data_IF_740493959470
#
_entry.id   IF_740493959470
#
_cell.length_a   1.000
_cell.length_b   1.000
_cell.length_c   1.000
_cell.angle_alpha   90.00
_cell.angle_beta   90.00
_cell.angle_gamma   90.00
#
_symmetry.space_group_name_H-M   'P 1'
#
loop_
_entity.id
_entity.type
_entity.pdbx_description
1 polymer ?
#
# COMPACT_ATOMS: atom_id res chain seq x y z
N UNK A 1 7.31 -4.91 16.95
CA UNK A 1 7.04 -3.36 16.16
C UNK A 1 7.38 -3.56 14.55
N UNK A 2 7.08 -3.90 13.72
CA UNK A 2 6.67 -3.73 12.20
C UNK A 2 7.74 -2.44 11.73
N UNK A 3 9.06 -3.22 10.91
CA UNK A 3 10.16 -2.42 10.57
C UNK A 3 9.99 -1.95 8.92
N UNK A 4 9.99 -0.70 8.19
CA UNK A 4 10.39 -0.46 6.81
C UNK A 4 12.20 -0.64 6.60
N UNK A 5 12.24 -1.42 5.92
CA UNK A 5 13.50 -1.30 5.09
C UNK A 5 13.93 -0.51 4.56
N UNK A 6 15.22 0.46 4.23
CA UNK A 6 15.69 1.28 3.77
C UNK A 6 16.10 0.49 2.03
N UNK A 7 15.64 1.56 0.96
CA UNK A 7 16.61 1.18 -0.34
C UNK A 7 17.71 1.49 -0.56
N UNK A 8 18.56 0.86 -1.03
CA UNK A 8 19.90 1.31 -1.55
C UNK A 8 19.65 1.66 -2.72
N UNK A 9 20.30 3.28 -2.33
CA UNK A 9 19.83 4.17 -3.18
C UNK A 9 20.79 4.06 -5.33
N UNK A 10 22.19 3.20 -4.55
CA UNK A 10 22.95 2.66 -5.45
C UNK A 10 22.39 1.57 -6.24
N UNK A 11 21.60 0.80 -5.94
CA UNK A 11 20.90 -0.12 -6.88
C UNK A 11 19.67 0.05 -7.65
N UNK A 12 19.39 1.42 -7.53
CA UNK A 12 18.31 1.50 -8.01
C UNK A 12 18.80 3.17 -9.21
N UNK A 13 18.58 2.98 -10.39
CA UNK A 13 18.69 3.87 -11.28
C UNK A 13 18.20 5.21 -11.30
N UNK A 14 17.08 5.62 -10.75
CA UNK A 14 16.46 6.80 -10.75
C UNK A 14 16.40 6.96 -8.81
N UNK A 15 17.06 6.60 -8.63
CA UNK A 15 17.08 7.62 -7.18
C UNK A 15 18.29 7.99 -6.76
N UNK A 16 18.31 9.47 -6.40
CA UNK A 16 19.11 10.04 -6.07
C UNK A 16 19.98 10.02 -4.88
N UNK A 17 21.09 10.26 -4.51
CA UNK A 17 21.44 10.00 -2.95
C UNK A 17 20.43 10.66 -1.83
N UNK A 18 20.03 12.38 -2.12
CA UNK A 18 19.35 11.90 -0.95
C UNK A 18 17.97 11.63 -0.97
N UNK A 19 17.37 10.81 -1.95
CA UNK A 19 16.32 10.41 -1.77
C UNK A 19 15.89 9.22 -0.62
N UNK A 20 15.43 9.50 0.17
CA UNK A 20 14.46 8.36 0.76
C UNK A 20 13.38 7.85 0.36
N UNK A 21 13.74 6.18 0.30
CA UNK A 21 12.59 5.04 0.25
C UNK A 21 12.40 3.77 1.09
N UNK A 22 11.85 3.65 1.58
CA UNK A 22 11.14 2.32 1.94
C UNK A 22 10.60 1.52 1.78
N UNK A 23 10.52 0.32 2.08
CA UNK A 23 9.66 -1.25 1.46
C UNK A 23 9.28 -1.48 2.85
N UNK A 24 8.09 -2.37 3.25
CA UNK A 24 8.00 -2.93 4.16
C UNK A 24 8.12 -4.84 3.93
N UNK A 25 7.58 -5.05 2.70
CA UNK A 25 7.74 -6.10 2.21
C UNK A 25 8.35 -6.68 0.24
N UNK A 26 8.49 -7.53 -0.18
CA UNK A 26 8.42 -7.64 -1.43
C UNK A 26 7.32 -8.49 -1.91
N UNK A 27 7.26 -8.02 -3.26
CA UNK A 27 6.49 -9.08 -4.14
C UNK A 27 7.00 -9.70 -5.13
N UNK A 28 6.82 -10.52 -5.06
CA UNK A 28 7.32 -11.70 -6.02
C UNK A 28 6.51 -12.21 -6.74
N UNK A 29 7.39 -11.22 -8.51
CA UNK A 29 6.79 -11.30 -9.50
C UNK A 29 6.79 -12.89 -9.73
N UNK A 30 5.41 -13.37 -10.98
CA UNK A 30 4.86 -14.12 -11.23
C UNK A 30 5.18 -15.43 -10.26
N UNK A 31 5.25 -15.00 -8.95
CA UNK A 31 5.15 -16.08 -8.37
C UNK A 31 3.52 -16.55 -7.76
N UNK A 32 2.71 -15.99 -7.95
CA UNK A 32 1.03 -15.75 -8.01
C UNK A 32 0.58 -15.40 -6.17
N UNK A 33 -0.60 -15.56 -6.12
CA UNK A 33 -1.27 -15.27 -5.05
C UNK A 33 -0.33 -16.38 -3.83
N UNK A 34 -0.30 -17.59 -3.84
CA UNK A 34 0.18 -18.27 -3.03
C UNK A 34 1.93 -17.89 -2.26
N UNK A 35 2.85 -17.06 -3.00
CA UNK A 35 4.02 -17.06 -2.81
C UNK A 35 4.26 -16.06 -1.69
N UNK A 36 3.98 -15.76 -1.05
CA UNK A 36 4.19 -15.00 0.52
C UNK A 36 2.83 -14.19 0.85
N UNK A 37 2.72 -14.12 2.17
CA UNK A 37 1.53 -13.26 2.77
C UNK A 37 1.33 -11.88 2.18
N UNK A 38 2.46 -11.23 1.35
CA UNK A 38 2.92 -10.13 0.89
C UNK A 38 2.03 -10.12 -0.59
N UNK A 39 2.00 -10.96 -1.84
CA UNK A 39 1.66 -11.75 -2.21
C UNK A 39 -0.28 -11.55 -2.16
N UNK A 40 -0.57 -12.10 -1.08
CA UNK A 40 -1.64 -12.56 -1.31
C UNK A 40 -1.93 -11.26 -0.93
N UNK A 41 -1.96 -10.43 -0.49
CA UNK A 41 -2.28 -9.64 0.32
C UNK A 41 -2.80 -8.08 -0.91
N UNK A 42 -1.35 -7.67 -1.59
CA UNK A 42 -1.48 -7.06 -2.83
C UNK A 42 -2.62 -8.14 -4.09
N UNK A 43 -2.85 -8.73 -4.23
CA UNK A 43 -3.66 -9.23 -5.10
C UNK A 43 -4.56 -9.23 -4.84
N UNK A 44 -5.22 -9.26 -3.69
CA UNK A 44 -6.94 -8.60 -2.90
C UNK A 44 -6.87 -7.38 -3.29
N UNK A 45 -6.09 -6.53 -2.26
CA UNK A 45 -5.78 -5.43 -2.84
C UNK A 45 -6.67 -4.45 -4.30
N UNK A 46 -5.60 -5.03 -5.26
CA UNK A 46 -6.13 -4.94 -6.76
C UNK A 46 -7.10 -5.75 -7.21
N UNK A 47 -7.97 -5.95 -6.50
CA UNK A 47 -9.22 -6.84 -7.16
C UNK A 47 -9.48 -5.66 -7.99
N UNK A 48 -10.65 -5.12 -9.17
CA UNK A 48 -11.04 -4.14 -9.65
C UNK A 48 -12.62 -3.98 -9.03
N UNK A 49 -12.74 -2.90 -8.74
CA UNK A 49 -14.15 -2.54 -8.16
C UNK A 49 -15.11 -3.02 -8.54
N UNK A 50 -15.36 -3.10 -9.52
CA UNK A 50 -16.33 -4.23 -10.23
C UNK A 50 -16.31 -5.63 -10.08
N UNK A 51 -15.33 -6.50 -9.39
CA UNK A 51 -15.09 -7.79 -9.24
C UNK A 51 -16.80 -8.30 -7.93
N UNK A 52 -16.90 -9.22 -8.25
CA UNK A 52 -18.18 -9.95 -7.49
C UNK A 52 -18.15 -9.64 -6.22
N UNK A 53 -18.83 -9.52 -5.21
CA UNK A 53 -19.14 -9.92 -3.74
C UNK A 53 -18.17 -10.22 -2.64
N UNK A 54 -17.39 -11.56 -3.52
CA UNK A 54 -16.45 -12.15 -2.59
C UNK A 54 -15.24 -11.54 -2.79
N UNK A 55 -14.57 -11.29 -3.90
CA UNK A 55 -13.47 -10.37 -4.29
C UNK A 55 -13.31 -9.17 -3.48
N UNK A 56 -14.42 -8.31 -3.32
CA UNK A 56 -14.39 -6.86 -2.70
C UNK A 56 -14.61 -7.33 -1.33
N UNK A 57 -15.13 -8.37 -0.67
CA UNK A 57 -15.11 -8.56 0.99
C UNK A 57 -13.12 -8.66 0.97
N UNK A 58 -12.43 -9.72 0.07
CA UNK A 58 -10.97 -9.55 0.54
C UNK A 58 -9.94 -8.54 -0.04
N UNK A 59 -10.57 -7.85 -0.77
CA UNK A 59 -10.00 -6.22 -0.82
C UNK A 59 -10.35 -5.62 0.23
N UNK A 60 -11.35 -5.67 0.82
CA UNK A 60 -11.60 -4.62 1.77
C UNK A 60 -10.80 -5.03 3.31
N UNK A 61 -10.70 -6.69 3.12
CA UNK A 61 -10.08 -7.08 4.26
C UNK A 61 -8.23 -6.58 3.64
N UNK A 62 -8.09 -6.62 3.10
CA UNK A 62 -6.42 -5.94 2.40
C UNK A 62 -6.05 -5.01 2.78
N UNK A 63 -7.33 -3.73 1.79
CA UNK A 63 -6.98 -1.97 3.02
C UNK A 63 -7.06 -2.52 3.92
N UNK A 64 -7.60 -3.11 5.32
CA UNK A 64 -7.44 -2.99 6.80
C UNK A 64 -6.34 -3.34 7.09
N UNK A 65 -5.52 -4.86 6.32
CA UNK A 65 -4.33 -5.49 6.48
C UNK A 65 -3.59 -4.51 6.20
N UNK A 66 -3.31 -3.78 5.28
CA UNK A 66 -2.25 -2.50 5.20
C UNK A 66 -2.32 -1.30 5.47
N UNK A 67 -3.54 -0.90 5.85
CA UNK A 67 -3.66 -0.12 7.01
C UNK A 67 -2.95 -0.29 8.18
N UNK A 68 -3.29 -1.64 8.55
CA UNK A 68 -2.91 -1.65 10.14
C UNK A 68 -1.22 -1.91 10.15
N UNK A 69 -0.44 -2.72 8.88
CA UNK A 69 0.93 -2.70 8.97
C UNK A 69 1.75 -1.13 9.00
N UNK A 70 1.22 -0.21 7.94
CA UNK A 70 1.71 0.86 7.97
C UNK A 70 1.54 1.67 8.98
N UNK A 71 0.44 1.76 9.67
CA UNK A 71 0.07 2.68 10.98
C UNK A 71 1.57 1.78 12.19
N UNK A 72 1.57 0.76 12.08
CA UNK A 72 2.77 -0.20 12.70
C UNK A 72 4.15 -0.01 12.59
N UNK A 73 4.56 0.89 11.15
CA UNK A 73 5.33 1.19 10.72
C UNK A 73 5.57 2.61 11.45
N UNK A 74 5.12 3.21 10.88
CA UNK A 74 4.97 4.75 11.44
C UNK A 74 5.08 5.84 12.52
N UNK A 75 5.75 6.47 12.77
CA UNK A 75 5.60 7.29 13.87
C UNK A 75 4.08 8.09 13.62
N UNK A 76 3.41 7.63 14.14
CA UNK A 76 2.20 8.55 14.19
C UNK A 76 1.46 10.08 13.98
N UNK A 77 2.60 10.07 15.74
CA UNK A 77 2.34 11.40 16.22
C UNK A 77 3.11 12.21 15.52
N UNK A 78 4.45 11.95 14.93
CA UNK A 78 5.40 12.44 14.55
C UNK A 78 4.55 12.89 12.65
N UNK A 79 4.19 12.07 12.29
CA UNK A 79 3.98 11.99 11.04
C UNK A 79 2.39 13.38 11.25
N UNK A 80 2.06 13.25 11.75
CA UNK A 80 0.76 13.80 11.82
C UNK A 80 1.03 15.75 12.42
N UNK A 81 1.97 15.52 12.64
CA UNK A 81 2.85 17.47 13.39
C UNK A 81 3.91 17.31 11.81
N UNK A 82 4.47 17.04 11.37
CA UNK A 82 5.70 17.29 10.39
C UNK A 82 5.08 16.90 9.07
N UNK A 83 4.41 15.81 8.78
CA UNK A 83 4.59 15.12 7.39
C UNK A 83 3.16 15.63 6.88
N UNK A 84 2.94 15.05 5.45
CA UNK A 84 1.98 14.96 4.73
C UNK A 84 2.00 13.20 4.36
N UNK A 85 1.03 12.82 4.39
CA UNK A 85 0.78 11.62 3.58
C UNK A 85 -0.04 11.28 2.39
N UNK A 86 1.00 11.48 1.13
CA UNK A 86 0.23 11.50 -0.33
C UNK A 86 0.03 9.95 -0.63
N UNK A 87 -1.51 9.26 -0.89
CA UNK A 87 -1.25 8.38 -1.55
C UNK A 87 -0.97 8.61 -3.23
N UNK A 88 -0.63 7.71 -3.61
CA UNK A 88 -0.02 7.23 -4.99
C UNK A 88 -1.30 7.20 -5.97
N UNK A 89 -1.83 7.89 -6.72
CA UNK A 89 -3.13 7.98 -7.71
C UNK A 89 -3.53 6.96 -8.78
N UNK A 90 -4.57 6.68 -8.89
CA UNK A 90 -5.09 5.38 -9.98
C UNK A 90 -4.55 6.08 -11.18
N UNK A 91 -4.37 5.16 -11.87
CA UNK A 91 -4.06 5.16 -13.14
C UNK A 91 -5.18 5.28 -14.40
N UNK A 92 -5.94 5.36 -13.80
CA UNK A 92 -7.49 5.50 -14.16
C UNK A 92 -7.84 6.89 -13.76
N UNK A 93 -9.03 7.54 -14.99
CA UNK A 93 -9.95 9.12 -14.21
C UNK A 93 -10.84 8.34 -13.35
N UNK A 94 -11.38 9.43 -12.74
CA UNK A 94 -12.47 9.23 -11.91
C UNK A 94 -13.89 8.83 -12.72
N UNK A 95 -13.83 9.08 -14.09
CA UNK A 95 -15.10 8.73 -14.66
C UNK A 95 -15.48 7.01 -15.36
N UNK A 96 -13.53 6.51 -15.11
CA UNK A 96 -14.09 5.27 -15.36
C UNK A 96 -14.58 4.14 -14.62
N UNK A 97 -14.71 2.99 -15.38
CA UNK A 97 -15.33 1.84 -14.78
C UNK A 97 -14.59 1.38 -13.53
N UNK A 98 -13.31 1.45 -13.89
CA UNK A 98 -12.40 0.44 -13.15
C UNK A 98 -11.26 1.33 -12.13
N UNK A 99 -11.80 2.75 -11.99
CA UNK A 99 -11.21 3.68 -11.08
C UNK A 99 -11.38 3.24 -9.48
N UNK A 100 -10.17 3.54 -8.93
CA UNK A 100 -10.03 2.60 -7.90
C UNK A 100 -9.07 3.25 -6.85
N UNK A 101 -9.60 3.76 -6.03
CA UNK A 101 -9.19 4.59 -4.86
C UNK A 101 -8.42 3.99 -3.92
N UNK A 102 -8.04 2.62 -4.05
CA UNK A 102 -7.25 1.61 -2.79
C UNK A 102 -6.01 2.33 -2.10
N UNK A 103 -5.71 3.43 -2.72
CA UNK A 103 -4.44 4.06 -1.69
C UNK A 103 -4.96 4.92 -1.00
N UNK A 104 -6.12 5.46 -1.47
CA UNK A 104 -6.92 6.51 -0.61
C UNK A 104 -7.44 5.75 0.57
N UNK A 105 -8.02 4.49 0.31
CA UNK A 105 -8.61 3.58 1.26
C UNK A 105 -8.07 3.29 2.29
N UNK A 106 -6.75 2.73 2.00
CA UNK A 106 -5.27 2.81 3.12
C UNK A 106 -4.89 3.42 3.60
N UNK A 107 -5.33 4.71 3.61
CA UNK A 107 -4.38 5.65 3.95
C UNK A 107 -5.50 6.42 5.22
N UNK A 108 -6.89 6.25 4.61
CA UNK A 108 -8.16 6.44 5.47
C UNK A 108 -7.89 5.36 6.81
N UNK A 109 -7.94 3.83 6.36
CA UNK A 109 -7.63 3.49 7.50
C UNK A 109 -6.53 3.40 8.39
N UNK A 110 -5.29 3.73 8.21
CA UNK A 110 -4.23 4.63 8.92
C UNK A 110 -4.61 5.67 9.52
N UNK A 111 -5.49 6.58 9.23
CA UNK A 111 -5.99 7.94 10.20
C UNK A 111 -6.92 6.94 11.13
N UNK A 112 -7.50 6.09 10.90
CA UNK A 112 -8.41 5.39 11.88
C UNK A 112 -7.91 4.49 12.59
N UNK A 113 -6.80 4.62 13.17
CA UNK A 113 -5.64 3.54 13.61
C UNK A 113 -5.07 4.56 15.13
N UNK A 114 -5.21 5.88 14.84
CA UNK A 114 -4.54 6.87 15.49
C UNK A 114 -5.39 6.23 17.42
#
# INVERSE_FOLDING_TARGET
MTRLTKLDNDEYRWLADDDDCYHYGEYTSKGGFRASDTNQQIWNLKNKPTAGKGALYYKGKAVEYWGNVLANCLELEYVNQFCTLIPMPCSKPTTHADYDDRMLQVLRSIARRK
#
